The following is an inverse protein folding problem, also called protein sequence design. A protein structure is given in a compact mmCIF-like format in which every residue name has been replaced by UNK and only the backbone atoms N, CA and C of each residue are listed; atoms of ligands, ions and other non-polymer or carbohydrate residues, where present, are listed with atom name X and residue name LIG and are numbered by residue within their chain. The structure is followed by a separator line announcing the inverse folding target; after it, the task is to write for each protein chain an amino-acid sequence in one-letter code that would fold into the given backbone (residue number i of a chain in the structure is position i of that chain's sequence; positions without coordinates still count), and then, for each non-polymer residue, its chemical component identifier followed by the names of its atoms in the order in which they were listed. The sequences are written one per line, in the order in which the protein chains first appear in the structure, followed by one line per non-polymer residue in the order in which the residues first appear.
data_IF_439508105035
#
_entry.id   IF_439508105035
#
_cell.length_a   1.000
_cell.length_b   1.000
_cell.length_c   1.000
_cell.angle_alpha   90.00
_cell.angle_beta   90.00
_cell.angle_gamma   90.00
#
_symmetry.space_group_name_H-M   'P 1'
#
loop_
_entity.id
_entity.type
_entity.pdbx_description
1 polymer ?
#
# COMPACT_ATOMS: atom_id res chain seq x y z
N UNK A 1 74.27 -8.12 0.61
CA UNK A 1 74.47 -7.35 0.12
C UNK A 1 73.13 -6.50 0.48
N UNK A 2 72.89 -6.02 1.23
CA UNK A 2 71.44 -4.53 1.10
C UNK A 2 71.26 -3.71 0.55
N UNK A 3 70.72 -3.52 -0.85
CA UNK A 3 70.39 -2.12 -1.35
C UNK A 3 69.03 -1.29 -0.76
N UNK A 4 69.72 0.03 -0.49
CA UNK A 4 69.12 1.08 -0.02
C UNK A 4 68.26 1.40 -0.64
N UNK A 5 67.32 1.95 -0.14
CA UNK A 5 65.89 1.95 -0.74
C UNK A 5 65.96 3.50 -1.23
N UNK A 6 65.50 4.15 -2.44
CA UNK A 6 65.62 5.71 -2.98
C UNK A 6 64.13 5.96 -2.54
N UNK A 7 64.11 7.09 -1.44
CA UNK A 7 62.94 7.65 -1.51
C UNK A 7 62.87 8.81 -2.48
N UNK A 8 61.11 8.21 -3.52
CA UNK A 8 60.45 9.63 -4.20
C UNK A 8 60.04 10.33 -3.55
N UNK A 9 60.29 11.72 -3.50
CA UNK A 9 59.64 13.02 -3.32
C UNK A 9 58.30 13.08 -3.80
N UNK A 10 57.27 12.78 -3.02
CA UNK A 10 55.63 13.27 -3.31
C UNK A 10 55.43 14.49 -4.32
N UNK A 11 55.37 14.35 -5.75
CA UNK A 11 54.79 15.30 -6.57
C UNK A 11 53.93 15.93 -6.19
N UNK A 12 52.90 16.24 -5.40
CA UNK A 12 51.78 16.95 -5.52
C UNK A 12 50.90 17.24 -3.82
N UNK A 13 50.88 18.57 -3.82
CA UNK A 13 50.53 18.95 -2.14
C UNK A 13 49.70 18.03 -1.31
N UNK A 14 48.81 17.43 -1.99
CA UNK A 14 47.85 16.43 -1.37
C UNK A 14 48.62 15.30 -0.81
N UNK A 15 49.60 14.36 -1.90
CA UNK A 15 50.50 13.38 -1.01
C UNK A 15 51.23 14.00 0.11
N UNK A 16 52.30 15.15 -0.16
CA UNK A 16 53.00 15.99 0.93
C UNK A 16 52.32 16.35 2.18
N UNK A 17 50.88 16.74 1.98
CA UNK A 17 49.97 16.63 3.15
C UNK A 17 49.51 15.31 4.22
N UNK A 18 49.61 14.62 3.35
CA UNK A 18 49.56 13.05 3.54
C UNK A 18 50.64 12.10 4.46
N UNK A 19 51.99 12.73 4.01
CA UNK A 19 53.31 11.95 4.47
C UNK A 19 53.88 12.79 5.64
N UNK A 20 53.61 14.30 5.69
CA UNK A 20 54.02 14.84 7.05
C UNK A 20 53.16 15.07 8.18
N UNK A 21 52.12 14.33 8.02
CA UNK A 21 50.92 14.30 8.35
C UNK A 21 50.87 13.09 9.16
N UNK A 22 51.54 12.06 8.63
CA UNK A 22 52.03 10.70 9.61
C UNK A 22 53.04 10.25 10.23
N UNK A 23 54.10 11.65 10.66
CA UNK A 23 55.45 11.81 11.46
C UNK A 23 55.20 11.92 13.18
N UNK A 24 53.42 12.08 13.53
CA UNK A 24 53.28 11.77 14.99
C UNK A 24 52.26 11.28 15.16
N UNK A 25 53.09 9.77 16.04
CA UNK A 25 52.31 9.10 16.47
C UNK A 25 51.95 7.62 15.81
N UNK A 26 53.06 6.59 15.89
CA UNK A 26 52.28 5.28 16.64
C UNK A 26 51.58 4.77 15.83
N UNK A 27 51.06 3.69 15.31
CA UNK A 27 50.08 2.71 14.92
C UNK A 27 48.81 2.27 15.34
N UNK A 28 47.90 2.65 14.46
CA UNK A 28 47.00 1.86 14.40
C UNK A 28 45.92 2.15 13.30
N UNK A 29 45.58 1.74 12.03
CA UNK A 29 44.46 1.58 11.10
C UNK A 29 44.45 3.06 10.42
N UNK A 30 44.74 2.41 8.86
CA UNK A 30 44.38 3.37 7.78
C UNK A 30 43.20 3.76 7.43
N UNK A 31 41.84 3.93 7.84
CA UNK A 31 40.86 4.36 7.42
C UNK A 31 40.58 5.54 7.65
N UNK A 32 41.10 6.18 6.58
CA UNK A 32 40.63 7.61 6.44
C UNK A 32 39.21 7.86 5.65
N UNK A 33 38.52 7.61 7.06
CA UNK A 33 37.38 7.90 6.38
C UNK A 33 36.83 9.63 5.71
N UNK A 34 36.68 9.54 4.43
CA UNK A 34 36.28 10.79 4.25
C UNK A 34 34.78 11.31 5.27
N UNK A 35 34.99 12.42 6.24
CA UNK A 35 33.68 12.58 6.36
C UNK A 35 33.52 14.29 5.84
N UNK A 36 32.93 14.04 5.18
CA UNK A 36 32.55 14.96 4.20
C UNK A 36 32.41 15.90 5.15
N UNK A 37 32.49 17.23 5.54
CA UNK A 37 31.66 18.54 6.47
C UNK A 37 30.70 18.83 5.87
N UNK A 38 30.05 18.85 6.69
CA UNK A 38 28.55 19.62 6.26
C UNK A 38 28.51 21.40 6.17
N UNK A 39 28.89 21.42 4.50
CA UNK A 39 29.31 22.85 4.48
C UNK A 39 27.69 23.48 4.35
N UNK A 40 27.85 24.48 5.25
CA UNK A 40 26.69 25.28 5.45
C UNK A 40 26.61 26.62 3.59
N UNK A 41 26.98 26.15 3.09
CA UNK A 41 26.33 27.11 1.58
C UNK A 41 24.89 26.64 1.44
N UNK A 42 23.98 28.15 2.32
CA UNK A 42 22.56 28.33 1.81
C UNK A 42 22.76 28.10 -0.04
N UNK A 43 21.77 26.98 0.11
CA UNK A 43 21.18 26.54 -1.23
C UNK A 43 20.52 27.66 -1.92
N UNK A 44 20.39 28.39 -2.67
CA UNK A 44 19.87 29.24 -3.35
C UNK A 44 18.23 28.98 -3.38
N UNK A 45 17.52 29.28 -2.92
CA UNK A 45 16.60 28.43 -2.93
C UNK A 45 15.13 28.92 -3.58
N UNK A 46 15.83 29.21 -4.89
CA UNK A 46 14.61 30.19 -5.48
C UNK A 46 15.58 29.81 -6.84
N UNK A 47 15.53 28.31 -7.44
CA UNK A 47 15.21 28.34 -8.82
C UNK A 47 14.01 27.80 -9.03
N UNK A 48 12.92 28.97 -9.29
CA UNK A 48 12.08 28.69 -9.96
C UNK A 48 12.10 28.94 -11.35
N UNK A 49 11.57 28.31 -12.21
CA UNK A 49 11.10 28.52 -13.57
C UNK A 49 9.75 29.54 -13.99
N UNK A 50 9.80 30.43 -14.38
CA UNK A 50 8.48 31.34 -15.16
C UNK A 50 7.83 30.77 -16.53
N UNK A 51 6.32 29.95 -16.30
CA UNK A 51 5.82 29.32 -17.43
C UNK A 51 4.63 29.85 -17.52
N UNK A 52 3.71 29.69 -18.73
CA UNK A 52 2.69 30.29 -19.56
C UNK A 52 1.56 28.97 -19.29
N UNK A 53 0.70 28.79 -18.48
CA UNK A 53 -0.30 27.66 -18.49
C UNK A 53 -1.22 27.51 -20.17
N UNK A 54 -0.85 26.51 -20.86
CA UNK A 54 -1.87 26.57 -21.89
C UNK A 54 -3.27 25.99 -21.78
N UNK A 55 -3.07 25.21 -20.43
CA UNK A 55 -4.54 24.20 -20.28
C UNK A 55 -4.84 24.53 -18.74
N UNK A 56 -6.20 24.72 -17.99
CA UNK A 56 -5.94 24.71 -16.59
C UNK A 56 -5.17 23.60 -15.31
N UNK A 57 -4.53 24.25 -14.98
CA UNK A 57 -3.89 22.95 -14.21
C UNK A 57 -4.00 22.93 -12.45
N UNK A 58 -4.98 22.04 -11.58
CA UNK A 58 -5.34 22.17 -10.47
C UNK A 58 -3.97 22.21 -9.19
N UNK A 59 -4.33 22.88 -8.68
CA UNK A 59 -3.73 23.76 -7.58
C UNK A 59 -2.29 24.65 -8.23
N UNK A 60 -2.05 24.53 -9.21
CA UNK A 60 -1.33 25.80 -9.80
C UNK A 60 -1.94 27.03 -10.87
N UNK A 61 -2.89 26.97 -11.85
CA UNK A 61 -3.40 28.48 -11.83
C UNK A 61 -4.42 27.69 -12.87
N UNK A 62 -5.41 28.89 -13.53
CA UNK A 62 -6.37 28.88 -14.83
C UNK A 62 -5.45 29.43 -15.84
N UNK A 63 -6.09 28.38 -17.17
CA UNK A 63 -5.30 29.22 -18.94
C UNK A 63 -4.82 30.05 -18.61
N UNK A 64 -3.88 30.27 -19.43
CA UNK A 64 -3.38 31.50 -19.96
C UNK A 64 -2.49 32.09 -18.58
N UNK A 65 -2.61 31.76 -17.52
CA UNK A 65 -1.80 32.18 -16.66
C UNK A 65 -0.26 32.51 -16.41
N UNK A 66 0.95 33.81 -16.17
CA UNK A 66 1.98 33.17 -15.76
C UNK A 66 2.33 33.39 -14.36
N UNK A 67 2.99 31.77 -13.96
CA UNK A 67 3.40 31.43 -12.65
C UNK A 67 4.71 31.13 -12.73
N UNK A 68 5.07 31.13 -11.47
CA UNK A 68 6.32 30.61 -11.23
C UNK A 68 6.45 29.25 -10.37
N UNK A 69 7.29 28.43 -11.27
CA UNK A 69 6.73 26.92 -10.76
C UNK A 69 8.52 26.29 -10.54
N UNK A 70 8.35 24.93 -9.75
CA UNK A 70 10.14 24.55 -9.47
C UNK A 70 10.51 23.80 -11.07
N UNK A 71 11.55 23.83 -11.31
CA UNK A 71 11.68 23.62 -12.95
C UNK A 71 11.28 22.04 -12.58
N UNK A 72 11.60 20.62 -12.27
CA UNK A 72 11.44 19.36 -12.32
C UNK A 72 10.04 19.26 -12.12
N UNK A 73 9.13 19.91 -11.92
CA UNK A 73 7.29 20.09 -12.05
C UNK A 73 7.47 20.45 -13.39
N UNK A 74 7.73 21.72 -13.84
CA UNK A 74 7.58 21.88 -15.06
C UNK A 74 8.38 20.59 -16.53
N UNK A 75 9.30 20.67 -16.37
CA UNK A 75 9.78 19.65 -16.98
C UNK A 75 9.18 18.15 -17.04
N UNK A 76 8.74 16.81 -15.86
CA UNK A 76 8.28 16.10 -15.56
C UNK A 76 6.38 15.58 -16.11
N UNK A 77 5.90 17.17 -15.75
CA UNK A 77 4.36 16.86 -15.65
C UNK A 77 3.93 17.80 -16.18
N UNK A 78 4.69 18.89 -16.95
CA UNK A 78 3.44 20.10 -17.16
C UNK A 78 3.63 20.26 -19.03
N UNK A 79 5.34 20.31 -19.54
CA UNK A 79 6.04 20.53 -20.66
C UNK A 79 5.56 19.30 -21.21
N UNK A 80 6.32 17.98 -21.26
CA UNK A 80 5.87 16.88 -21.30
C UNK A 80 4.45 16.65 -21.53
N UNK A 81 3.11 17.29 -21.42
CA UNK A 81 2.08 17.14 -21.47
C UNK A 81 1.23 17.75 -22.24
N UNK A 82 2.18 18.70 -22.93
CA UNK A 82 1.43 20.37 -23.32
C UNK A 82 0.42 21.30 -22.25
N UNK A 83 0.99 21.23 -21.01
CA UNK A 83 0.23 21.44 -20.27
C UNK A 83 0.62 23.33 -20.12
N UNK A 84 1.73 23.42 -20.46
CA UNK A 84 2.48 24.69 -20.00
C UNK A 84 4.05 24.71 -21.12
N UNK A 85 3.87 25.99 -20.89
CA UNK A 85 4.96 26.84 -22.09
C UNK A 85 6.16 27.27 -21.24
N UNK A 86 7.22 27.44 -21.55
CA UNK A 86 8.34 28.44 -21.39
C UNK A 86 8.33 29.42 -21.50
N UNK A 87 8.40 30.71 -20.53
CA UNK A 87 8.14 32.05 -20.93
C UNK A 87 9.66 32.75 -21.09
N UNK A 88 10.18 32.97 -22.09
CA UNK A 88 11.47 33.69 -21.71
C UNK A 88 11.08 35.21 -21.50
N UNK A 89 12.36 35.68 -20.80
CA UNK A 89 12.07 36.82 -20.42
C UNK A 89 11.49 38.36 -21.40
N UNK A 90 12.00 38.08 -22.58
CA UNK A 90 11.79 38.71 -23.65
C UNK A 90 10.10 38.66 -23.95
N UNK A 91 9.65 37.44 -24.25
CA UNK A 91 8.17 37.48 -24.58
C UNK A 91 7.47 37.84 -23.60
N UNK A 92 7.88 37.97 -22.01
CA UNK A 92 6.92 38.40 -20.77
C UNK A 92 6.87 39.88 -21.12
N UNK A 93 8.19 40.74 -21.57
CA UNK A 93 7.45 42.06 -21.37
C UNK A 93 6.87 42.88 -22.78
N UNK A 94 7.02 41.77 -23.79
CA UNK A 94 6.18 42.46 -25.13
C UNK A 94 4.99 42.19 -24.56
N UNK A 95 3.85 41.24 -24.01
CA UNK A 95 3.36 40.87 -23.51
C UNK A 95 2.94 41.62 -22.29
N UNK A 96 3.03 42.87 -21.85
CA UNK A 96 2.91 43.34 -20.93
C UNK A 96 2.71 42.67 -19.64
N UNK A 97 3.01 41.83 -19.47
CA UNK A 97 2.70 40.59 -18.87
C UNK A 97 3.65 40.46 -17.31
N UNK A 98 4.80 41.66 -17.09
CA UNK A 98 6.04 41.50 -16.20
C UNK A 98 5.73 41.76 -14.37
N UNK A 99 4.68 42.71 -14.86
CA UNK A 99 3.33 42.71 -13.31
C UNK A 99 2.59 41.73 -13.06
N UNK A 100 2.30 40.42 -14.34
CA UNK A 100 1.30 39.57 -13.44
C UNK A 100 1.81 38.32 -13.61
N UNK A 101 3.64 37.94 -13.10
CA UNK A 101 4.04 36.74 -12.61
C UNK A 101 3.48 36.72 -11.08
N UNK A 102 2.49 35.41 -10.98
CA UNK A 102 1.60 35.11 -10.11
C UNK A 102 1.93 33.76 -9.36
N UNK A 103 2.12 33.95 -7.94
CA UNK A 103 2.35 32.76 -7.55
C UNK A 103 1.20 31.35 -7.62
N UNK A 104 1.58 30.04 -7.65
CA UNK A 104 0.85 29.33 -7.51
C UNK A 104 -0.49 29.22 -6.61
N UNK A 105 -1.55 29.01 -7.68
CA UNK A 105 -2.74 28.72 -6.44
C UNK A 105 -3.04 27.66 -6.04
N UNK A 106 -2.59 27.37 -4.62
CA UNK A 106 -2.88 26.24 -4.06
C UNK A 106 -4.46 25.73 -4.00
N UNK A 107 -5.49 26.31 -4.24
CA UNK A 107 -6.89 26.35 -3.87
C UNK A 107 -7.67 25.93 -4.59
N UNK A 108 -6.68 26.51 -6.74
CA UNK A 108 -7.56 26.29 -7.88
C UNK A 108 -7.67 24.85 -8.12
N UNK A 109 -8.81 24.08 -8.25
CA UNK A 109 -9.71 23.53 -8.42
C UNK A 109 -9.57 22.14 -7.32
N UNK A 110 -8.83 22.59 -6.13
CA UNK A 110 -9.38 21.39 -4.86
C UNK A 110 -10.88 21.55 -4.52
N UNK A 111 -11.25 20.76 -4.21
CA UNK A 111 -12.74 21.01 -3.78
C UNK A 111 -12.73 21.05 -2.72
N UNK A 112 -12.69 22.38 -2.00
CA UNK A 112 -12.74 22.51 -0.37
C UNK A 112 -13.71 21.13 0.08
N UNK A 113 -13.14 20.16 0.93
CA UNK A 113 -13.76 19.59 1.83
C UNK A 113 -14.67 20.60 2.66
N UNK A 114 -15.68 20.88 2.33
CA UNK A 114 -16.81 21.50 3.51
C UNK A 114 -16.09 20.80 5.13
N UNK A 115 -15.22 21.16 5.58
CA UNK A 115 -15.68 20.91 7.23
C UNK A 115 -17.03 21.41 7.51
N UNK A 116 -17.76 20.41 7.84
CA UNK A 116 -19.22 20.55 7.86
C UNK A 116 -18.78 20.39 9.37
N UNK A 117 -18.35 22.06 10.13
CA UNK A 117 -18.57 21.74 11.51
C UNK A 117 -20.05 21.81 12.17
N UNK A 118 -20.72 21.30 12.65
CA UNK A 118 -22.26 21.20 13.16
C UNK A 118 -22.14 22.61 13.58
N UNK A 119 -22.48 24.04 12.84
CA UNK A 119 -22.55 24.95 13.32
C UNK A 119 -24.49 24.71 13.73
N UNK A 120 -25.03 24.88 14.95
CA UNK A 120 -26.24 24.78 15.19
C UNK A 120 -26.78 25.95 14.72
N UNK A 121 -28.33 25.81 13.78
CA UNK A 121 -29.16 26.81 13.62
C UNK A 121 -29.16 28.15 13.60
N UNK A 122 -28.85 29.37 12.59
CA UNK A 122 -30.08 30.13 12.47
C UNK A 122 -30.49 30.40 11.04
N UNK A 123 -31.48 30.64 10.64
CA UNK A 123 -32.22 30.90 9.43
C UNK A 123 -31.84 32.60 9.00
N UNK A 124 -31.32 32.74 7.84
CA UNK A 124 -31.49 33.61 6.76
C UNK A 124 -31.47 33.32 5.31
N UNK A 125 -32.75 33.34 4.69
CA UNK A 125 -32.45 33.52 2.94
C UNK A 125 -32.26 34.84 2.31
N UNK A 126 -31.41 34.23 1.00
CA UNK A 126 -30.49 35.24 0.70
C UNK A 126 -30.66 35.09 -0.64
N UNK A 127 -31.62 35.65 -1.56
CA UNK A 127 -31.39 34.59 -2.96
C UNK A 127 -30.35 35.22 -3.60
N UNK A 128 -29.67 34.51 -4.43
CA UNK A 128 -28.44 34.64 -5.20
C UNK A 128 -28.99 34.21 -6.65
N UNK A 129 -29.28 34.76 -8.15
CA UNK A 129 -29.98 34.60 -9.23
C UNK A 129 -28.37 34.25 -10.01
N UNK A 130 -27.70 33.26 -10.38
CA UNK A 130 -27.24 32.91 -11.37
C UNK A 130 -27.04 31.52 -12.18
N UNK A 131 -27.53 31.06 -13.52
CA UNK A 131 -27.52 29.91 -13.70
C UNK A 131 -26.06 28.74 -13.86
N UNK A 132 -26.30 27.65 -13.01
CA UNK A 132 -25.49 26.67 -13.18
C UNK A 132 -26.00 25.59 -13.61
N UNK A 133 -25.73 25.00 -14.72
CA UNK A 133 -26.60 23.80 -14.89
C UNK A 133 -26.31 22.81 -14.18
N UNK A 134 -27.77 22.30 -13.20
CA UNK A 134 -27.77 21.04 -12.17
C UNK A 134 -27.64 19.84 -13.21
N UNK A 135 -26.76 19.49 -13.08
CA UNK A 135 -26.19 17.80 -13.56
C UNK A 135 -27.22 17.22 -12.49
N UNK A 136 -28.18 16.55 -12.60
CA UNK A 136 -29.33 15.93 -11.43
C UNK A 136 -27.90 14.95 -10.40
N UNK A 137 -27.27 15.45 -9.74
CA UNK A 137 -26.53 14.69 -8.87
C UNK A 137 -27.53 14.14 -7.51
N UNK A 138 -28.77 14.06 -8.05
CA UNK A 138 -30.14 13.66 -7.14
C UNK A 138 -30.22 11.96 -7.16
N UNK A 139 -29.32 11.57 -8.32
CA UNK A 139 -29.66 10.40 -8.19
C UNK A 139 -27.79 9.48 -7.84
N UNK A 140 -27.33 10.62 -6.90
CA UNK A 140 -27.19 9.47 -5.58
C UNK A 140 -28.00 8.80 -5.49
N UNK A 141 -27.19 7.73 -5.73
CA UNK A 141 -28.32 6.65 -5.40
C UNK A 141 -28.60 5.99 -4.36
N UNK A 142 -29.73 6.45 -3.77
CA UNK A 142 -30.60 5.32 -2.89
C UNK A 142 -30.31 3.68 -3.10
N UNK A 143 -29.11 3.46 -2.58
CA UNK A 143 -28.84 2.28 -2.60
C UNK A 143 -29.75 1.95 -1.34
N UNK A 144 -31.27 1.52 -1.72
CA UNK A 144 -32.25 1.15 -0.96
C UNK A 144 -31.48 -0.03 -0.56
N UNK A 145 -31.00 -0.31 0.48
CA UNK A 145 -30.47 -0.65 1.76
C UNK A 145 -31.17 -1.96 2.15
N UNK A 146 -30.87 -3.22 1.85
CA UNK A 146 -32.18 -3.92 2.11
C UNK A 146 -32.10 -4.01 4.37
N UNK A 147 -33.06 -4.37 4.33
CA UNK A 147 -33.09 -4.74 5.81
C UNK A 147 -32.63 -5.63 5.87
N UNK A 148 -31.40 -5.65 7.48
CA UNK A 148 -31.00 -6.77 7.92
C UNK A 148 -31.64 -7.77 7.62
N UNK A 149 -32.36 -8.46 8.36
CA UNK A 149 -33.42 -9.73 8.12
C UNK A 149 -33.83 -10.52 6.61
N UNK A 150 -34.13 -9.60 6.13
CA UNK A 150 -33.70 -9.75 4.20
C UNK A 150 -32.72 -10.15 4.14
N UNK A 151 -31.23 -9.49 4.24
CA UNK A 151 -30.27 -9.91 3.39
C UNK A 151 -29.60 -11.24 4.32
N UNK A 152 -30.21 -11.69 5.17
CA UNK A 152 -29.03 -12.70 5.67
C UNK A 152 -30.63 -13.87 5.47
N UNK A 153 -31.68 -13.67 4.88
CA UNK A 153 -32.29 -14.21 4.05
C UNK A 153 -31.90 -14.91 2.63
N UNK A 154 -31.51 -13.86 1.91
CA UNK A 154 -30.70 -13.83 0.72
C UNK A 154 -29.36 -14.77 1.36
N UNK A 155 -28.27 -14.27 2.01
CA UNK A 155 -27.44 -15.11 2.14
C UNK A 155 -28.11 -16.61 2.68
N UNK A 156 -28.87 -16.89 2.83
CA UNK A 156 -29.35 -18.14 3.30
C UNK A 156 -29.86 -18.95 1.94
N UNK A 157 -30.17 -18.58 1.19
CA UNK A 157 -30.88 -18.85 0.12
C UNK A 157 -29.70 -18.78 -1.16
N UNK A 158 -28.58 -17.44 -1.39
CA UNK A 158 -27.66 -17.47 -2.75
C UNK A 158 -26.73 -18.00 -2.71
N UNK A 159 -26.25 -18.37 -1.25
CA UNK A 159 -24.70 -18.88 -0.54
C UNK A 159 -25.14 -20.56 -0.70
N UNK A 160 -24.05 -21.41 -1.82
CA UNK A 160 -24.57 -22.20 -1.54
C UNK A 160 -23.83 -23.11 -0.31
N UNK A 161 -24.42 -23.90 0.15
CA UNK A 161 -23.82 -24.90 1.48
C UNK A 161 -22.02 -25.62 1.96
N UNK A 162 -21.51 -25.33 0.51
CA UNK A 162 -20.49 -25.51 0.71
C UNK A 162 -19.50 -24.87 -0.64
N UNK A 163 -18.75 -23.67 -0.09
CA UNK A 163 -18.27 -23.38 -1.04
C UNK A 163 -16.33 -23.76 -1.15
N UNK A 164 -16.49 -24.14 -2.17
CA UNK A 164 -14.97 -25.05 -2.67
C UNK A 164 -13.42 -24.10 -3.20
N UNK A 165 -12.59 -24.08 -2.37
CA UNK A 165 -11.26 -23.20 -2.42
C UNK A 165 -10.29 -24.36 -3.40
N UNK A 166 -9.41 -24.12 -4.35
CA UNK A 166 -8.14 -24.65 -4.78
C UNK A 166 -7.26 -24.63 -4.38
N UNK A 167 -5.99 -24.95 -4.29
CA UNK A 167 -4.95 -24.36 -3.33
C UNK A 167 -3.89 -24.93 -3.47
N UNK A 168 -2.37 -24.68 -3.70
CA UNK A 168 -1.45 -25.64 -4.01
C UNK A 168 -1.20 -26.49 -2.77
N UNK A 169 -1.38 -27.63 -2.40
CA UNK A 169 -0.74 -28.41 -1.34
C UNK A 169 0.88 -28.78 -1.44
N UNK A 170 1.49 -27.65 -0.42
CA UNK A 170 2.71 -28.16 0.26
C UNK A 170 3.61 -29.86 0.70
N UNK A 171 3.13 -30.32 -0.65
CA UNK A 171 3.94 -31.49 -0.07
C UNK A 171 5.14 -31.62 0.47
N UNK A 172 5.43 -31.85 1.76
CA UNK A 172 6.70 -31.25 2.95
C UNK A 172 6.91 -33.16 2.20
N UNK A 173 8.17 -32.86 1.66
CA UNK A 173 9.24 -34.80 1.43
C UNK A 173 9.08 -34.50 3.19
N UNK A 174 9.08 -35.98 3.27
CA UNK A 174 9.01 -36.09 4.81
C UNK A 174 10.40 -36.14 5.67
N UNK A 175 10.64 -35.39 7.05
CA UNK A 175 11.86 -34.76 7.29
C UNK A 175 12.11 -35.99 7.98
N UNK A 176 13.64 -35.98 7.34
CA UNK A 176 14.34 -37.60 8.09
C UNK A 176 13.91 -36.95 9.69
N UNK A 177 13.46 -38.60 9.89
CA UNK A 177 13.10 -38.65 11.41
C UNK A 177 14.58 -38.24 11.70
N UNK A 178 14.29 -37.42 13.15
CA UNK A 178 16.16 -36.67 13.41
C UNK A 178 16.50 -38.25 14.54
N UNK A 179 17.08 -38.77 14.10
CA UNK A 179 17.98 -40.33 14.19
C UNK A 179 18.59 -39.57 15.59
N UNK A 180 17.90 -39.95 16.82
CA UNK A 180 18.29 -39.74 18.14
C UNK A 180 19.27 -40.98 18.25
N UNK A 181 20.82 -40.93 17.96
CA UNK A 181 21.57 -41.04 17.62
C UNK A 181 22.00 -42.15 16.41
N UNK A 182 22.76 -42.45 15.67
CA UNK A 182 23.12 -43.21 14.81
C UNK A 182 23.20 -44.48 15.43
N UNK A 183 23.12 -45.02 16.56
CA UNK A 183 23.43 -46.31 17.08
C UNK A 183 22.42 -47.26 18.05
N UNK A 184 21.03 -46.27 18.00
CA UNK A 184 19.99 -46.36 18.06
C UNK A 184 19.30 -47.60 16.94
N UNK A 185 19.13 -48.81 16.66
CA UNK A 185 18.20 -49.39 15.72
C UNK A 185 16.89 -49.19 16.06
N UNK A 186 16.35 -48.78 14.42
CA UNK A 186 14.92 -48.45 14.09
C UNK A 186 13.57 -49.17 15.32
N UNK A 187 13.84 -50.24 14.99
CA UNK A 187 13.45 -51.33 16.02
C UNK A 187 13.16 -51.21 17.26
N UNK A 188 14.03 -50.40 18.33
CA UNK A 188 14.05 -50.29 19.60
C UNK A 188 12.92 -49.61 20.25
N UNK A 189 12.45 -50.37 21.51
CA UNK A 189 11.05 -50.18 22.10
C UNK A 189 11.23 -48.54 22.85
N UNK A 190 12.29 -48.39 22.75
CA UNK A 190 12.62 -46.42 22.82
C UNK A 190 12.32 -45.67 22.06
N UNK A 191 12.97 -45.96 20.85
CA UNK A 191 12.40 -45.51 19.39
C UNK A 191 11.02 -45.31 19.65
N UNK A 192 10.05 -46.68 19.56
CA UNK A 192 8.84 -46.96 19.41
C UNK A 192 7.69 -45.71 20.35
N UNK A 193 8.59 -46.13 21.54
CA UNK A 193 7.77 -45.04 22.55
C UNK A 193 8.14 -43.29 22.34
N UNK A 194 8.67 -42.94 21.61
CA UNK A 194 9.07 -41.51 21.13
C UNK A 194 8.61 -41.38 20.00
N UNK A 195 8.32 -41.97 19.32
CA UNK A 195 7.38 -41.70 18.06
C UNK A 195 5.95 -42.13 18.51
N UNK A 196 5.37 -42.36 19.54
CA UNK A 196 4.03 -42.38 20.37
C UNK A 196 3.59 -40.78 20.88
N UNK A 197 4.93 -40.43 21.62
CA UNK A 197 4.84 -39.21 22.02
C UNK A 197 4.80 -38.32 20.66
N UNK A 198 4.39 -38.37 19.80
CA UNK A 198 3.94 -37.56 18.55
C UNK A 198 2.32 -37.10 17.97
N UNK A 199 1.55 -38.15 19.15
CA UNK A 199 -0.07 -38.08 18.92
C UNK A 199 -0.25 -36.77 19.56
N UNK A 200 -1.70 -35.79 18.24
CA UNK A 200 -2.06 -35.27 18.41
C UNK A 200 -2.52 -33.59 17.99
N UNK A 201 -1.56 -33.71 16.86
CA UNK A 201 -1.99 -32.76 15.50
C UNK A 201 -2.30 -33.18 14.64
N UNK A 202 -3.80 -33.45 14.16
CA UNK A 202 -4.19 -34.00 12.69
C UNK A 202 -3.46 -33.67 11.71
N UNK A 203 -3.07 -34.87 10.98
CA UNK A 203 -2.25 -34.42 9.42
C UNK A 203 -2.95 -33.74 8.63
N UNK A 204 -2.51 -32.19 8.87
CA UNK A 204 -3.43 -31.20 8.10
C UNK A 204 -2.45 -31.43 7.09
N UNK A 205 -3.01 -31.47 6.14
CA UNK A 205 -2.26 -30.92 4.74
C UNK A 205 -1.99 -29.38 4.67
N UNK A 206 -0.73 -29.10 4.94
CA UNK A 206 -0.26 -26.92 4.52
C UNK A 206 -0.64 -26.89 3.05
N UNK A 207 -0.86 -25.96 3.25
CA UNK A 207 -1.61 -25.18 1.67
C UNK A 207 -0.67 -24.10 1.60
N UNK A 208 0.41 -23.85 -0.15
CA UNK A 208 1.06 -22.58 -0.25
C UNK A 208 0.20 -21.43 -0.31
N UNK A 209 0.51 -20.37 0.78
CA UNK A 209 -0.24 -19.21 1.32
C UNK A 209 -1.67 -19.83 2.24
N UNK A 210 -2.63 -19.19 2.16
CA UNK A 210 -3.77 -19.07 3.31
C UNK A 210 -4.74 -18.39 2.56
N UNK A 211 -6.27 -19.11 2.83
CA UNK A 211 -7.18 -18.12 2.67
C UNK A 211 -8.00 -17.99 3.77
N UNK A 212 -7.92 -16.91 3.41
CA UNK A 212 -8.39 -15.56 4.25
C UNK A 212 -9.96 -15.07 4.47
N UNK A 213 -10.18 -14.82 5.51
CA UNK A 213 -11.92 -14.06 5.90
C UNK A 213 -11.90 -13.39 4.34
N UNK A 214 -11.21 -12.46 4.06
CA UNK A 214 -11.15 -11.59 2.94
C UNK A 214 -11.62 -12.14 1.72
N UNK A 215 -10.83 -13.36 1.69
CA UNK A 215 -10.77 -14.35 -0.01
C UNK A 215 -11.94 -14.94 0.10
N UNK A 216 -12.80 -15.11 1.08
CA UNK A 216 -13.81 -15.66 1.79
C UNK A 216 -15.33 -14.84 1.27
N UNK A 217 -14.91 -13.68 2.02
CA UNK A 217 -16.10 -11.98 1.30
C UNK A 217 -16.26 -12.21 -0.18
N UNK A 218 -14.91 -12.00 -0.73
CA UNK A 218 -14.39 -11.47 -2.29
C UNK A 218 -15.33 -12.74 -2.87
N UNK A 219 -15.12 -14.11 -2.56
CA UNK A 219 -15.60 -15.16 -3.49
C UNK A 219 -17.38 -15.13 -3.20
N UNK A 220 -17.94 -15.32 -1.72
CA UNK A 220 -18.97 -14.65 -1.72
C UNK A 220 -19.61 -14.11 -2.18
N UNK A 221 -18.96 -12.58 -2.68
CA UNK A 221 -19.51 -11.50 -3.26
C UNK A 221 -19.67 -11.72 -4.76
N UNK A 222 -18.65 -12.93 -5.22
CA UNK A 222 -18.93 -12.85 -6.83
C UNK A 222 -20.21 -13.90 -7.14
N UNK A 223 -20.69 -14.77 -6.22
CA UNK A 223 -21.56 -15.55 -6.63
C UNK A 223 -23.02 -14.68 -5.72
N UNK A 224 -22.68 -13.73 -4.84
CA UNK A 224 -24.30 -12.92 -4.56
C UNK A 224 -24.47 -11.52 -5.99
N UNK A 225 -23.42 -11.78 -6.80
CA UNK A 225 -23.26 -10.68 -7.77
C UNK A 225 -23.73 -11.31 -9.12
N UNK A 226 -24.16 -12.71 -9.31
CA UNK A 226 -25.18 -13.27 -10.55
C UNK A 226 -26.79 -12.39 -10.11
N UNK A 227 -27.01 -12.31 -9.20
CA UNK A 227 -28.71 -12.11 -8.73
C UNK A 227 -28.42 -10.74 -8.28
N UNK A 228 -29.44 -10.27 -8.83
CA UNK A 228 -29.75 -8.64 -8.45
C UNK A 228 -30.43 -8.08 -7.16
N UNK A 229 -30.97 -9.00 -6.28
CA UNK A 229 -30.97 -9.07 -4.88
C UNK A 229 -29.53 -8.93 -4.33
N UNK A 230 -28.69 -10.00 -4.70
CA UNK A 230 -27.46 -10.50 -3.69
C UNK A 230 -26.52 -9.31 -4.17
N UNK A 231 -26.69 -8.53 -5.33
CA UNK A 231 -25.60 -7.30 -5.49
C UNK A 231 -25.85 -6.38 -4.17
N UNK A 232 -27.12 -6.16 -3.89
CA UNK A 232 -27.64 -5.10 -2.74
C UNK A 232 -26.86 -5.43 -1.62
N UNK A 233 -26.81 -7.10 -0.98
CA UNK A 233 -26.33 -7.10 0.60
C UNK A 233 -24.43 -6.52 0.63
N UNK A 234 -24.67 -5.77 1.81
CA UNK A 234 -23.03 -5.07 1.88
C UNK A 234 -22.86 -6.13 2.81
N UNK A 235 -21.76 -6.94 2.84
CA UNK A 235 -20.99 -7.58 4.14
C UNK A 235 -19.40 -7.52 3.76
N UNK A 236 -18.67 -7.53 5.05
CA UNK A 236 -17.11 -7.36 4.71
C UNK A 236 -17.06 -8.84 5.37
N UNK A 237 -15.54 -8.74 5.06
CA UNK A 237 -14.58 -9.80 6.24
C UNK A 237 -14.42 -9.95 7.61
N UNK A 238 -15.11 -8.53 8.01
CA UNK A 238 -15.29 -8.24 9.90
C UNK A 238 -16.64 -9.04 10.15
N UNK A 239 -17.30 -9.36 9.32
CA UNK A 239 -19.03 -10.12 9.63
C UNK A 239 -18.99 -11.57 9.40
N UNK A 240 -17.00 -11.90 9.02
CA UNK A 240 -16.64 -13.65 8.94
C UNK A 240 -15.64 -13.89 10.09
N UNK A 241 -16.66 -15.03 10.73
CA UNK A 241 -16.04 -16.10 11.98
C UNK A 241 -16.05 -17.14 11.59
N UNK A 242 -14.33 -17.86 11.55
CA UNK A 242 -14.46 -18.94 11.70
C UNK A 242 -14.86 -19.75 13.05
N UNK A 243 -15.89 -21.11 12.79
CA UNK A 243 -16.54 -21.78 14.16
C UNK A 243 -15.50 -22.32 14.52
N UNK A 244 -14.51 -22.96 13.83
CA UNK A 244 -13.32 -23.92 14.34
C UNK A 244 -12.09 -23.21 14.65
N UNK A 245 -11.50 -23.69 16.14
CA UNK A 245 -10.23 -23.56 16.51
C UNK A 245 -8.92 -23.46 15.88
N UNK A 246 -8.79 -22.79 14.35
CA UNK A 246 -7.73 -22.58 13.44
C UNK A 246 -5.94 -21.82 14.12
N UNK A 247 -5.07 -22.54 13.71
CA UNK A 247 -3.97 -21.95 14.16
C UNK A 247 -3.93 -20.00 14.08
N UNK A 248 -4.43 -19.38 13.06
CA UNK A 248 -4.76 -18.05 12.62
C UNK A 248 -6.70 -17.98 13.24
N UNK A 249 -6.96 -17.22 13.69
CA UNK A 249 -8.35 -16.29 14.12
C UNK A 249 -9.13 -16.26 12.36
N UNK A 250 -8.20 -15.89 11.49
CA UNK A 250 -8.71 -14.72 10.41
C UNK A 250 -8.26 -15.73 9.12
N UNK A 251 -7.79 -16.43 9.22
CA UNK A 251 -6.56 -17.63 8.15
C UNK A 251 -6.69 -19.01 7.87
N UNK A 252 -6.89 -19.70 6.89
CA UNK A 252 -6.32 -21.24 7.37
C UNK A 252 -5.56 -21.58 6.42
N UNK A 253 -4.79 -22.53 6.83
CA UNK A 253 -2.92 -22.66 5.97
C UNK A 253 -3.25 -23.97 5.73
N UNK A 254 -4.53 -24.61 5.71
CA UNK A 254 -4.46 -26.26 5.83
C UNK A 254 -5.79 -26.39 4.47
N UNK A 255 -5.68 -27.94 3.97
CA UNK A 255 -6.31 -28.35 3.67
C UNK A 255 -7.31 -28.82 4.34
N UNK A 256 -9.10 -28.94 3.82
CA UNK A 256 -9.96 -29.58 4.85
C UNK A 256 -11.21 -28.62 4.81
N UNK A 257 -12.23 -29.34 5.79
CA UNK A 257 -13.09 -28.57 5.86
C UNK A 257 -13.20 -27.46 7.07
N UNK A 258 -13.78 -26.44 6.72
CA UNK A 258 -14.15 -25.20 7.47
C UNK A 258 -15.71 -24.84 7.36
N UNK A 259 -15.61 -24.99 9.16
CA UNK A 259 -17.39 -24.34 9.48
C UNK A 259 -16.41 -22.55 9.90
N UNK A 260 -17.81 -22.24 9.30
CA UNK A 260 -17.62 -20.12 9.20
C UNK A 260 -19.23 -20.00 9.16
N UNK A 261 -18.76 -19.37 10.34
CA UNK A 261 -20.08 -17.94 10.99
C UNK A 261 -20.41 -17.12 10.22
N UNK A 262 -21.36 -16.44 9.43
CA UNK A 262 -21.54 -14.88 8.82
C UNK A 262 -22.43 -14.47 9.67
N UNK A 263 -21.87 -13.67 10.13
CA UNK A 263 -22.73 -12.25 11.02
C UNK A 263 -22.97 -10.82 10.78
N UNK A 264 -24.11 -10.42 10.02
CA UNK A 264 -24.25 -9.23 9.35
C UNK A 264 -24.80 -7.82 10.64
N UNK A 265 -24.00 -6.79 10.77
CA UNK A 265 -24.55 -5.86 11.39
C UNK A 265 -26.15 -5.55 11.98
N UNK A 266 -26.08 -5.40 12.69
CA UNK A 266 -28.27 -5.52 12.60
C UNK A 266 -28.97 -6.96 12.76
N UNK A 267 -28.40 -7.66 12.08
CA UNK A 267 -29.32 -8.99 12.18
C UNK A 267 -28.70 -9.93 13.58
N UNK A 268 -30.03 -10.83 13.81
CA UNK A 268 -29.93 -11.38 15.13
C UNK A 268 -29.63 -12.78 14.76
N UNK A 269 -29.63 -13.04 13.70
CA UNK A 269 -28.98 -14.45 13.32
C UNK A 269 -27.76 -14.77 12.67
N UNK A 270 -27.26 -15.26 12.41
CA UNK A 270 -26.00 -15.86 11.99
C UNK A 270 -25.76 -16.96 10.96
N UNK A 271 -25.37 -16.93 9.54
CA UNK A 271 -25.77 -17.84 8.63
C UNK A 271 -24.37 -19.03 8.59
N UNK A 272 -24.55 -20.34 8.78
CA UNK A 272 -23.32 -20.95 9.21
C UNK A 272 -23.27 -21.91 7.84
N UNK A 273 -21.79 -21.79 7.03
CA UNK A 273 -21.30 -22.01 5.69
C UNK A 273 -20.01 -23.22 5.63
N UNK A 274 -19.98 -24.03 5.18
CA UNK A 274 -19.01 -24.66 4.96
C UNK A 274 -17.89 -24.83 4.30
N UNK A 275 -16.75 -24.32 4.25
CA UNK A 275 -15.39 -24.03 3.25
C UNK A 275 -14.50 -25.52 3.21
N UNK A 276 -14.59 -25.51 2.21
CA UNK A 276 -13.62 -27.29 1.41
C UNK A 276 -12.71 -26.28 0.67
N UNK A 277 -11.20 -26.93 1.10
CA UNK A 277 -10.44 -26.86 0.54
C UNK A 277 -9.50 -27.40 -0.25
N UNK A 278 -9.58 -27.77 -1.11
CA UNK A 278 -9.35 -28.95 -1.98
C UNK A 278 -7.50 -28.67 -2.63
N UNK A 279 -7.14 -29.50 -2.66
CA UNK A 279 -5.69 -29.41 -3.26
C UNK A 279 -6.12 -28.94 -5.11
N UNK A 280 -5.12 -27.95 -5.55
CA UNK A 280 -5.23 -27.78 -6.94
C UNK A 280 -4.15 -28.74 -7.76
N UNK A 281 -4.42 -29.92 -8.29
CA UNK A 281 -3.44 -30.41 -9.51
C UNK A 281 -2.83 -29.47 -10.88
#
# INVERSE_FOLDING_TARGET
MASLLQSRVPSCLACLRRTTGSFGDGLLFSSSQQVRGKKKLAKEKDHNVTIQLLKPVIGIGRKGRIVQVPPGLMRNKLYGRGFAVYVTPTESEQAGSRKNVSLPDSTFGKRKAIRIEPVQDQKKALKFLSGERRLNLKKVVELELLSPERSTAILSDLIPPYIDFFETAITVAPVPVKKVSPSLASSSSISAAASKNSTGKSEKVPIYGSVSTADIAAKMKTILGQDSEGKRVVFGPEDIKFVQETEETDRVKHLGIYEVDIQLRGAPEAVRRSIKINAQD
#
